data_IF_182507361471
#
_entry.id   IF_182507361471
#
_cell.length_a   1.000
_cell.length_b   1.000
_cell.length_c   1.000
_cell.angle_alpha   90.00
_cell.angle_beta   90.00
_cell.angle_gamma   90.00
#
_symmetry.space_group_name_H-M   'P 1'
#
loop_
_entity.id
_entity.type
_entity.pdbx_description
1 polymer ?
#
# COMPACT_ATOMS: atom_id res chain seq x y z
N UNK A 1 58.10 -39.17 28.41
CA UNK A 1 58.81 -40.64 28.88
C UNK A 1 58.42 -41.66 28.11
N UNK A 2 57.49 -41.36 26.89
CA UNK A 2 58.77 -42.59 25.97
C UNK A 2 58.54 -43.91 26.50
N UNK A 3 57.93 -44.72 25.56
CA UNK A 3 57.73 -45.83 24.26
C UNK A 3 58.60 -47.06 24.97
N UNK A 4 58.35 -48.03 24.04
CA UNK A 4 59.12 -49.50 23.70
C UNK A 4 59.05 -50.52 24.73
N UNK A 5 58.52 -51.56 24.52
CA UNK A 5 57.93 -52.77 23.02
C UNK A 5 58.65 -54.03 23.25
N UNK A 6 57.61 -54.81 22.68
CA UNK A 6 58.04 -56.59 22.18
C UNK A 6 56.83 -56.60 21.73
N UNK A 7 56.55 -57.23 20.31
CA UNK A 7 57.60 -58.22 20.04
C UNK A 7 56.91 -59.39 19.82
N UNK A 8 56.30 -60.41 19.01
CA UNK A 8 56.21 -60.40 17.67
C UNK A 8 55.67 -61.69 16.78
N UNK A 9 54.91 -61.82 15.93
CA UNK A 9 54.73 -63.03 14.95
C UNK A 9 54.33 -62.60 13.68
N UNK A 10 55.21 -62.39 12.55
CA UNK A 10 55.04 -62.57 11.15
C UNK A 10 54.46 -63.98 10.46
N UNK A 11 53.75 -64.03 8.78
CA UNK A 11 53.21 -63.30 8.59
C UNK A 11 52.74 -64.20 7.17
N UNK A 12 51.80 -64.19 6.18
CA UNK A 12 51.63 -66.01 5.23
C UNK A 12 52.97 -65.85 4.19
N UNK A 13 52.28 -66.84 3.29
CA UNK A 13 51.17 -66.35 1.92
C UNK A 13 50.87 -67.70 1.18
N UNK A 14 49.87 -67.05 0.10
CA UNK A 14 49.85 -67.90 -1.49
C UNK A 14 49.03 -69.25 -1.42
N UNK A 15 48.53 -69.98 -2.38
CA UNK A 15 48.27 -69.20 -3.94
C UNK A 15 47.35 -69.98 -4.49
N UNK A 16 46.70 -69.40 -5.69
CA UNK A 16 46.47 -69.95 -7.34
C UNK A 16 45.10 -70.43 -7.42
N UNK A 17 44.27 -70.37 -9.22
CA UNK A 17 44.92 -69.60 -9.82
C UNK A 17 44.13 -69.05 -10.94
N UNK A 18 44.53 -68.08 -11.97
CA UNK A 18 44.12 -68.26 -13.39
C UNK A 18 42.68 -68.06 -13.89
N UNK A 19 42.59 -67.80 -15.35
CA UNK A 19 43.16 -66.20 -15.88
C UNK A 19 42.03 -65.75 -17.33
N UNK A 20 42.81 -64.31 -17.20
CA UNK A 20 41.64 -63.63 -18.47
C UNK A 20 42.91 -64.13 -19.67
N UNK A 21 42.73 -62.95 -20.67
CA UNK A 21 41.50 -62.25 -21.42
C UNK A 21 41.21 -62.29 -23.21
N UNK A 22 40.45 -62.03 -23.84
CA UNK A 22 40.69 -61.44 -25.51
C UNK A 22 39.84 -60.60 -25.52
N UNK A 23 40.31 -59.79 -26.55
CA UNK A 23 39.48 -58.55 -27.15
C UNK A 23 38.61 -58.79 -28.64
N UNK A 24 37.92 -58.22 -29.11
CA UNK A 24 37.76 -58.04 -30.92
C UNK A 24 36.70 -57.23 -31.20
N UNK A 25 36.74 -56.30 -32.33
CA UNK A 25 35.84 -55.73 -32.65
C UNK A 25 35.27 -55.73 -34.22
N UNK A 26 34.24 -55.74 -34.71
CA UNK A 26 34.12 -55.52 -36.34
C UNK A 26 32.39 -55.94 -36.66
N UNK A 27 31.51 -55.14 -37.30
CA UNK A 27 30.48 -54.93 -38.20
C UNK A 27 30.36 -56.42 -39.34
N UNK A 28 29.84 -56.89 -40.34
CA UNK A 28 28.40 -56.34 -40.42
C UNK A 28 27.43 -56.74 -40.66
N UNK A 29 25.91 -56.35 -40.86
CA UNK A 29 24.88 -56.43 -42.07
C UNK A 29 23.99 -57.79 -42.70
N UNK A 30 23.05 -58.00 -43.13
CA UNK A 30 21.87 -58.66 -43.63
C UNK A 30 22.10 -59.97 -43.37
N UNK A 31 20.19 -60.63 -44.27
CA UNK A 31 19.48 -59.60 -44.39
C UNK A 31 18.55 -60.66 -44.58
N UNK A 32 16.94 -61.00 -44.50
CA UNK A 32 15.42 -61.14 -45.04
C UNK A 32 14.77 -61.20 -43.75
N UNK A 33 13.18 -60.72 -43.61
CA UNK A 33 12.59 -60.33 -45.71
C UNK A 33 11.19 -60.80 -45.09
N UNK A 34 10.51 -59.75 -45.60
CA UNK A 34 9.06 -59.55 -46.67
C UNK A 34 8.44 -58.81 -46.04
N UNK A 35 7.71 -57.91 -46.62
CA UNK A 35 6.88 -57.36 -46.94
C UNK A 35 5.73 -57.34 -47.79
N UNK A 36 4.36 -56.83 -47.74
CA UNK A 36 4.38 -55.51 -48.58
C UNK A 36 3.19 -54.74 -47.55
N UNK A 37 3.35 -52.97 -47.62
CA UNK A 37 2.57 -52.36 -47.50
C UNK A 37 1.93 -51.47 -48.69
N UNK A 38 1.68 -49.95 -48.48
CA UNK A 38 1.16 -49.41 -49.72
C UNK A 38 -0.74 -50.01 -49.97
N UNK A 39 -0.95 -47.88 -50.09
CA UNK A 39 -1.25 -46.49 -50.20
C UNK A 39 -2.51 -46.05 -49.93
N UNK A 40 -2.85 -44.93 -49.62
CA UNK A 40 -2.07 -43.82 -50.35
C UNK A 40 -3.11 -42.76 -50.91
N UNK A 41 -3.18 -41.52 -50.94
CA UNK A 41 -3.88 -40.82 -51.59
C UNK A 41 -4.44 -39.24 -51.21
N UNK A 42 -4.50 -38.51 -52.08
CA UNK A 42 -5.17 -36.55 -51.20
C UNK A 42 -6.25 -36.63 -52.46
N UNK A 43 -7.14 -35.46 -52.15
CA UNK A 43 -7.68 -34.63 -52.85
C UNK A 43 -9.17 -34.00 -52.34
N UNK A 44 -9.15 -32.32 -52.89
CA UNK A 44 -10.29 -31.75 -52.94
C UNK A 44 -11.67 -32.09 -53.47
N UNK A 45 -12.38 -31.74 -52.31
CA UNK A 45 -13.77 -30.54 -52.75
C UNK A 45 -14.64 -30.71 -54.03
N UNK A 46 -16.19 -30.44 -53.71
CA UNK A 46 -17.32 -29.74 -52.79
C UNK A 46 -18.32 -30.41 -53.14
N UNK A 47 -19.14 -30.34 -51.71
CA UNK A 47 -20.83 -30.18 -51.83
C UNK A 47 -21.62 -31.16 -52.06
N UNK A 48 -22.93 -31.38 -52.72
CA UNK A 48 -23.70 -30.44 -51.41
C UNK A 48 -24.78 -30.56 -51.00
N UNK A 49 -25.30 -30.66 -50.21
CA UNK A 49 -26.89 -30.89 -49.90
C UNK A 49 -27.82 -30.05 -48.94
N UNK A 50 -29.12 -29.85 -48.72
CA UNK A 50 -29.83 -28.25 -48.04
C UNK A 50 -30.23 -28.47 -47.19
N UNK A 51 -30.39 -27.99 -46.33
CA UNK A 51 -31.98 -27.47 -45.49
C UNK A 51 -32.39 -28.32 -44.06
N UNK A 52 -32.60 -27.37 -43.12
CA UNK A 52 -33.49 -26.39 -42.89
C UNK A 52 -33.66 -25.51 -42.11
N UNK A 53 -33.91 -24.45 -42.44
CA UNK A 53 -34.15 -23.21 -41.13
C UNK A 53 -34.79 -23.51 -39.89
N UNK A 54 -34.55 -22.92 -38.86
CA UNK A 54 -35.53 -22.51 -37.61
C UNK A 54 -34.75 -21.56 -36.53
N UNK A 55 -35.54 -20.38 -36.99
CA UNK A 55 -35.18 -19.69 -35.82
C UNK A 55 -35.77 -19.59 -34.75
N UNK A 56 -34.80 -18.84 -33.31
CA UNK A 56 -34.92 -18.30 -32.01
C UNK A 56 -36.41 -17.85 -31.68
N UNK A 57 -37.33 -18.53 -31.16
CA UNK A 57 -38.30 -17.88 -30.36
C UNK A 57 -37.62 -17.29 -29.18
N UNK A 58 -38.54 -16.27 -29.42
CA UNK A 58 -38.48 -15.14 -27.78
C UNK A 58 -39.37 -15.19 -26.93
N UNK A 59 -39.28 -16.16 -25.78
CA UNK A 59 -40.02 -16.03 -24.48
C UNK A 59 -40.27 -15.04 -23.61
N UNK A 60 -41.09 -14.15 -24.08
CA UNK A 60 -41.99 -12.84 -22.88
C UNK A 60 -42.12 -13.78 -21.97
N UNK A 61 -42.03 -12.93 -20.71
CA UNK A 61 -42.60 -12.92 -19.33
C UNK A 61 -43.86 -12.17 -19.33
N UNK A 62 -44.39 -12.87 -18.78
CA UNK A 62 -45.81 -12.69 -18.32
C UNK A 62 -46.46 -11.56 -17.84
N UNK A 63 -47.43 -10.56 -18.34
CA UNK A 63 -47.71 -9.16 -17.49
C UNK A 63 -48.52 -9.61 -15.77
N UNK A 64 -47.58 -8.69 -14.73
CA UNK A 64 -48.48 -8.51 -13.95
C UNK A 64 -48.81 -7.34 -13.64
N UNK A 65 -49.97 -6.80 -13.39
CA UNK A 65 -50.26 -5.60 -12.93
C UNK A 65 -49.97 -5.44 -11.38
N UNK A 66 -49.53 -4.60 -11.11
CA UNK A 66 -48.57 -4.01 -9.72
C UNK A 66 -49.68 -2.61 -9.79
N UNK A 67 -50.68 -2.18 -8.37
CA UNK A 67 -51.16 -0.80 -8.11
C UNK A 67 -50.74 -0.17 -7.88
N UNK A 68 -50.52 0.97 -8.17
CA UNK A 68 -49.85 2.49 -7.73
C UNK A 68 -49.86 2.94 -6.13
N UNK A 69 -48.88 3.06 -5.72
CA UNK A 69 -49.07 3.54 -4.27
C UNK A 69 -47.69 4.82 -4.51
N UNK A 70 -47.93 5.85 -4.54
CA UNK A 70 -46.83 7.02 -4.45
C UNK A 70 -46.54 7.66 -2.57
N UNK A 71 -45.28 7.86 -2.98
CA UNK A 71 -45.17 8.53 -1.45
C UNK A 71 -45.31 9.69 -1.61
N UNK A 72 -46.41 10.42 -0.10
CA UNK A 72 -46.70 12.13 -0.27
C UNK A 72 -45.65 12.89 0.13
N UNK A 73 -45.12 13.86 -0.78
CA UNK A 73 -44.13 14.56 -0.41
C UNK A 73 -45.13 15.72 0.19
N UNK A 74 -44.89 16.95 1.31
CA UNK A 74 -45.49 17.54 1.79
C UNK A 74 -45.67 18.91 1.01
N UNK A 75 -46.73 19.64 1.29
CA UNK A 75 -46.77 21.20 -0.18
C UNK A 75 -46.23 21.61 0.48
N UNK A 76 -45.68 22.42 -0.59
CA UNK A 76 -45.05 23.98 -0.08
C UNK A 76 -45.91 24.97 -0.97
N UNK A 77 -46.55 26.16 -0.24
CA UNK A 77 -47.77 26.63 -1.34
C UNK A 77 -47.40 27.57 -2.25
N UNK A 78 -47.75 27.74 -3.65
CA UNK A 78 -47.56 28.33 -4.85
C UNK A 78 -47.72 29.71 -5.06
N UNK A 79 -46.65 30.69 -4.51
CA UNK A 79 -47.11 31.92 -5.45
C UNK A 79 -46.73 32.33 -6.55
N UNK A 80 -47.38 33.35 -7.20
CA UNK A 80 -46.96 33.51 -8.79
C UNK A 80 -45.83 34.20 -9.28
N UNK A 81 -44.83 33.54 -10.34
CA UNK A 81 -43.78 33.99 -10.12
C UNK A 81 -43.73 36.07 -10.95
N UNK A 82 -43.32 36.63 -9.96
CA UNK A 82 -42.68 38.07 -10.37
C UNK A 82 -41.89 37.94 -11.22
N UNK A 83 -42.37 38.66 -12.57
CA UNK A 83 -41.44 38.84 -13.40
C UNK A 83 -41.02 40.54 -13.06
N UNK A 84 -39.72 40.50 -12.55
CA UNK A 84 -38.33 41.82 -12.22
C UNK A 84 -38.53 41.85 -13.19
N UNK A 85 -39.06 43.51 -13.81
CA UNK A 85 -38.12 44.20 -14.99
C UNK A 85 -36.92 44.45 -14.76
N UNK A 86 -35.66 44.86 -15.21
CA UNK A 86 -34.42 45.35 -14.94
C UNK A 86 -34.77 47.04 -15.07
N UNK A 87 -34.73 47.59 -13.93
CA UNK A 87 -34.63 49.38 -13.68
C UNK A 87 -33.24 49.55 -14.24
N UNK A 88 -33.25 50.12 -15.35
CA UNK A 88 -32.17 51.10 -16.05
C UNK A 88 -31.98 52.57 -15.61
N UNK A 89 -31.34 52.39 -13.98
CA UNK A 89 -30.79 53.55 -13.35
C UNK A 89 -30.03 54.41 -14.63
N UNK A 90 -30.45 55.44 -14.93
CA UNK A 90 -29.60 56.75 -15.79
C UNK A 90 -28.12 56.42 -15.29
N UNK A 91 -26.63 56.70 -15.96
CA UNK A 91 -25.84 56.79 -15.83
C UNK A 91 -25.12 58.04 -15.61
N UNK A 92 -24.56 57.80 -13.58
CA UNK A 92 -24.25 58.96 -13.60
C UNK A 92 -22.61 59.31 -14.10
N UNK A 93 -22.79 60.72 -14.81
CA UNK A 93 -21.99 61.22 -15.54
C UNK A 93 -20.65 61.73 -14.16
N UNK A 94 -19.87 60.86 -14.12
CA UNK A 94 -18.68 61.94 -13.28
C UNK A 94 -17.93 62.78 -14.06
N UNK A 95 -17.52 64.25 -13.92
CA UNK A 95 -16.75 64.57 -14.92
C UNK A 95 -15.42 64.01 -15.19
N UNK A 96 -15.09 64.26 -16.36
CA UNK A 96 -13.93 63.59 -16.85
C UNK A 96 -12.71 64.60 -16.32
N UNK A 97 -11.83 63.45 -15.30
CA UNK A 97 -10.51 63.78 -14.56
C UNK A 97 -9.53 63.78 -16.15
N UNK A 98 -9.49 65.01 -16.37
CA UNK A 98 -8.51 65.11 -17.50
C UNK A 98 -6.97 65.23 -16.86
N UNK A 99 -6.31 63.89 -17.54
CA UNK A 99 -5.04 63.40 -16.96
C UNK A 99 -4.01 64.11 -17.26
N UNK A 100 -3.53 65.07 -16.49
CA UNK A 100 -2.29 66.36 -17.30
C UNK A 100 -0.90 65.29 -17.83
N UNK A 101 -0.54 65.76 -18.86
CA UNK A 101 0.38 64.57 -19.11
C UNK A 101 1.58 65.23 -18.50
N UNK A 102 2.92 63.88 -18.26
CA UNK A 102 3.73 64.06 -17.35
C UNK A 102 4.54 65.09 -17.90
N UNK A 103 4.83 66.16 -16.93
CA UNK A 103 6.03 66.91 -17.25
C UNK A 103 7.66 66.34 -17.38
N UNK A 104 8.49 66.43 -18.66
CA UNK A 104 9.13 65.85 -19.03
C UNK A 104 10.32 66.32 -17.73
N UNK A 105 11.43 65.55 -18.11
CA UNK A 105 12.16 65.67 -16.92
C UNK A 105 13.04 66.85 -17.09
N UNK A 106 13.25 67.17 -15.74
CA UNK A 106 14.43 68.26 -15.15
C UNK A 106 15.87 67.47 -15.06
N UNK A 107 16.55 68.16 -16.12
CA UNK A 107 17.81 67.71 -15.97
C UNK A 107 18.46 68.16 -14.60
N UNK A 108 18.77 66.97 -13.75
CA UNK A 108 19.37 67.32 -12.05
C UNK A 108 18.98 66.86 -11.05
N UNK A 109 17.61 65.97 -11.01
CA UNK A 109 18.01 65.38 -9.62
C UNK A 109 17.74 63.92 -10.09
N UNK A 110 18.39 63.03 -8.83
CA UNK A 110 18.11 61.81 -8.81
C UNK A 110 16.46 60.88 -8.90
N UNK A 111 16.34 60.31 -10.15
CA UNK A 111 15.22 60.05 -9.93
C UNK A 111 14.47 59.24 -9.16
N UNK A 112 13.25 59.15 -8.66
CA UNK A 112 12.55 58.54 -7.83
C UNK A 112 13.14 57.02 -7.82
N UNK A 113 13.86 56.32 -7.17
CA UNK A 113 13.87 54.86 -6.63
C UNK A 113 12.28 54.38 -7.21
N UNK A 114 12.30 52.86 -7.68
CA UNK A 114 11.30 51.97 -8.32
C UNK A 114 10.66 52.00 -7.00
N UNK A 115 9.89 51.97 -5.98
CA UNK A 115 9.33 51.55 -5.19
C UNK A 115 8.41 50.13 -5.60
N UNK A 116 9.67 48.98 -5.38
CA UNK A 116 9.22 47.88 -5.08
C UNK A 116 7.78 47.50 -4.12
N UNK A 117 6.72 47.44 -4.22
CA UNK A 117 5.87 47.26 -3.28
C UNK A 117 6.43 45.97 -2.15
N UNK A 118 5.73 46.12 -1.16
CA UNK A 118 6.49 45.26 -0.25
C UNK A 118 6.29 43.50 -1.26
N UNK A 119 7.57 42.41 -0.58
CA UNK A 119 7.24 41.81 -1.20
C UNK A 119 6.42 40.37 -0.60
N UNK A 120 5.57 40.62 -1.69
CA UNK A 120 4.08 39.59 -1.22
C UNK A 120 4.79 38.49 -0.54
N UNK A 121 3.78 37.92 0.82
CA UNK A 121 3.57 37.74 1.72
C UNK A 121 3.96 36.26 1.65
N UNK A 122 5.10 35.06 1.25
CA UNK A 122 4.86 34.06 1.09
C UNK A 122 4.13 33.01 1.75
N UNK A 123 2.75 32.45 1.45
CA UNK A 123 2.22 31.84 2.08
C UNK A 123 2.36 30.62 1.98
N UNK A 124 1.59 29.82 2.82
CA UNK A 124 2.06 29.02 4.01
C UNK A 124 2.24 27.90 3.05
N UNK A 125 3.88 27.13 3.68
CA UNK A 125 4.60 26.34 3.06
C UNK A 125 3.41 24.87 2.72
N UNK A 126 2.59 24.48 3.83
CA UNK A 126 1.95 23.18 3.55
C UNK A 126 0.53 24.57 3.21
N UNK A 127 -0.24 23.25 2.56
CA UNK A 127 -1.50 23.80 1.90
C UNK A 127 -2.73 22.70 2.86
N UNK A 128 -3.87 22.97 3.18
CA UNK A 128 -4.33 21.83 3.51
C UNK A 128 -5.47 21.10 2.45
N UNK A 129 -5.67 20.18 2.85
CA UNK A 129 -6.46 19.17 2.09
C UNK A 129 -8.05 19.76 1.94
N UNK A 130 -8.77 20.01 1.07
CA UNK A 130 -10.38 20.61 0.76
C UNK A 130 -11.19 19.43 1.65
N UNK A 131 -12.34 20.26 2.49
CA UNK A 131 -12.63 19.53 3.23
C UNK A 131 -13.71 18.74 2.42
N UNK A 132 -14.46 17.54 2.81
CA UNK A 132 -15.53 16.85 2.35
C UNK A 132 -14.67 15.75 1.28
N UNK A 133 -13.43 15.15 1.09
CA UNK A 133 -13.01 14.42 0.21
C UNK A 133 -12.54 12.94 1.45
N UNK A 134 -12.06 12.13 0.50
CA UNK A 134 -12.12 10.58 0.86
C UNK A 134 -11.12 10.26 0.98
N UNK A 135 -10.45 9.72 1.80
CA UNK A 135 -8.85 9.18 2.17
C UNK A 135 -8.36 9.45 0.40
N UNK A 136 -8.39 8.53 -0.39
CA UNK A 136 -8.06 8.52 -1.38
C UNK A 136 -7.50 9.53 -2.20
N UNK A 137 -8.04 10.24 -2.05
CA UNK A 137 -8.15 12.02 -2.74
C UNK A 137 -7.30 12.76 -2.03
N UNK A 138 -7.03 12.74 -0.68
CA UNK A 138 -6.39 13.95 0.18
C UNK A 138 -5.00 14.62 -0.30
N UNK A 139 -4.49 13.79 -1.60
CA UNK A 139 -3.48 14.67 -1.95
C UNK A 139 -3.56 15.61 -3.31
N UNK A 140 -4.67 15.99 -3.70
CA UNK A 140 -5.31 16.81 -4.76
C UNK A 140 -5.80 18.21 -3.73
N UNK A 141 -4.45 18.75 -3.14
CA UNK A 141 -4.96 19.90 -2.69
C UNK A 141 -4.88 20.80 -3.66
N UNK A 142 -4.69 22.23 -3.24
CA UNK A 142 -4.38 23.78 -4.44
C UNK A 142 -3.34 23.52 -4.77
N UNK A 143 -2.18 22.87 -4.17
CA UNK A 143 -0.67 22.79 -4.02
C UNK A 143 -0.30 21.64 -5.60
N UNK A 144 -1.73 21.25 -5.88
CA UNK A 144 -1.56 19.96 -6.52
C UNK A 144 -0.91 20.21 -7.67
N UNK A 145 -0.20 19.44 -8.67
CA UNK A 145 0.40 19.57 -10.12
C UNK A 145 0.37 18.09 -10.72
N UNK A 146 0.32 17.89 -11.62
CA UNK A 146 0.08 16.66 -12.29
C UNK A 146 1.35 15.67 -12.06
N UNK A 147 2.56 16.26 -12.26
CA UNK A 147 3.72 15.64 -11.61
C UNK A 147 4.26 15.69 -10.37
N UNK A 148 3.51 16.24 -9.38
CA UNK A 148 4.56 16.56 -7.90
C UNK A 148 3.44 14.66 -7.54
N UNK A 149 2.80 13.92 -8.13
CA UNK A 149 2.31 12.49 -7.28
C UNK A 149 3.57 11.55 -7.96
N UNK A 150 4.46 11.68 -9.24
CA UNK A 150 5.32 11.11 -9.63
C UNK A 150 6.61 11.27 -9.12
N UNK A 151 7.24 12.93 -8.98
CA UNK A 151 8.14 13.25 -8.55
C UNK A 151 7.99 12.80 -7.26
N UNK A 152 7.21 12.96 -6.40
CA UNK A 152 6.84 12.72 -4.65
C UNK A 152 7.21 11.15 -4.37
N UNK A 153 6.62 10.14 -5.72
CA UNK A 153 7.09 8.64 -5.76
C UNK A 153 8.66 8.61 -5.77
N UNK A 154 9.36 9.12 -6.87
CA UNK A 154 10.52 9.04 -6.84
C UNK A 154 11.32 9.31 -6.08
N UNK A 155 10.94 10.29 -5.09
CA UNK A 155 12.03 10.76 -3.87
C UNK A 155 12.21 10.36 -2.96
N UNK A 156 10.24 9.79 -2.65
CA UNK A 156 10.19 8.38 -1.75
C UNK A 156 11.42 7.15 -1.81
N UNK A 157 11.32 6.90 -2.99
CA UNK A 157 12.01 5.64 -3.64
C UNK A 157 13.54 5.98 -3.50
N UNK A 158 13.83 7.14 -4.01
CA UNK A 158 15.53 7.64 -3.63
C UNK A 158 16.20 7.78 -2.22
N UNK A 159 14.88 8.37 -1.23
CA UNK A 159 15.64 8.39 -0.30
C UNK A 159 15.23 7.28 0.65
N UNK A 160 14.60 6.26 0.14
CA UNK A 160 14.83 5.15 0.94
C UNK A 160 15.52 4.27 0.38
N UNK A 161 15.94 4.10 -1.15
CA UNK A 161 16.90 3.79 -0.80
C UNK A 161 18.56 3.90 -0.67
N UNK A 162 18.85 5.51 -0.57
CA UNK A 162 19.33 6.16 0.40
C UNK A 162 19.75 5.67 1.68
N UNK A 163 18.82 5.67 2.48
CA UNK A 163 18.58 5.81 3.99
C UNK A 163 18.28 3.99 4.33
N UNK A 164 18.36 3.22 3.35
CA UNK A 164 18.70 1.59 3.46
C UNK A 164 20.32 1.02 2.70
N UNK A 165 20.96 2.24 2.51
CA UNK A 165 22.30 2.06 2.16
C UNK A 165 22.95 2.56 3.21
N UNK A 166 22.67 3.50 3.86
CA UNK A 166 23.49 4.31 5.20
C UNK A 166 23.09 3.15 6.14
N UNK A 167 22.03 2.78 6.01
CA UNK A 167 21.75 1.93 7.32
C UNK A 167 22.30 0.50 7.17
N UNK A 168 22.64 -0.09 5.92
CA UNK A 168 23.88 -1.27 5.47
C UNK A 168 25.28 -0.88 6.08
N UNK A 169 25.42 0.06 5.20
CA UNK A 169 26.89 0.71 5.95
C UNK A 169 27.11 1.04 7.47
N UNK A 170 26.16 1.39 8.26
CA UNK A 170 25.94 1.30 9.54
C UNK A 170 26.46 -0.11 10.14
N UNK A 171 25.63 -0.78 9.55
CA UNK A 171 25.31 -2.47 9.98
C UNK A 171 26.51 -2.74 9.99
N UNK A 172 27.38 -2.87 8.79
CA UNK A 172 28.00 -3.68 8.31
C UNK A 172 29.75 -2.90 9.19
N UNK A 173 29.67 -1.53 9.71
CA UNK A 173 30.92 -1.20 10.51
C UNK A 173 30.44 -1.36 11.83
N UNK A 174 29.25 -2.13 12.45
CA UNK A 174 28.83 -2.36 13.31
C UNK A 174 29.28 -3.95 14.00
N UNK A 175 28.75 -4.40 12.94
CA UNK A 175 29.45 -5.55 12.63
C UNK A 175 31.02 -5.99 12.60
N UNK A 176 31.64 -4.98 11.75
CA UNK A 176 32.95 -5.50 11.96
C UNK A 176 33.93 -5.08 13.30
N UNK A 177 33.17 -3.58 14.08
CA UNK A 177 33.47 -3.46 15.27
C UNK A 177 33.10 -4.28 16.33
N UNK A 178 32.48 -5.24 15.98
CA UNK A 178 32.36 -6.39 17.35
C UNK A 178 33.05 -7.31 17.06
N UNK A 179 32.98 -8.07 15.98
CA UNK A 179 33.42 -8.95 15.25
C UNK A 179 35.09 -9.37 14.55
N UNK A 180 35.62 -8.03 14.66
CA UNK A 180 36.75 -7.55 14.07
C UNK A 180 37.43 -8.09 12.39
N UNK A 181 36.50 -8.90 11.47
CA UNK A 181 35.97 -8.97 10.47
C UNK A 181 34.83 -8.44 9.50
N UNK A 182 34.81 -8.13 8.14
CA UNK A 182 33.47 -8.23 7.38
C UNK A 182 32.59 -9.44 7.40
N UNK A 183 31.67 -9.42 7.24
CA UNK A 183 30.72 -10.14 7.34
C UNK A 183 30.46 -11.42 6.71
N UNK A 184 30.71 -11.93 6.12
CA UNK A 184 30.30 -13.19 5.32
C UNK A 184 29.11 -13.27 4.61
N UNK A 185 28.41 -12.98 3.86
CA UNK A 185 27.29 -12.72 3.21
C UNK A 185 26.80 -14.40 3.15
N UNK A 186 25.91 -15.30 3.50
CA UNK A 186 26.22 -16.93 3.38
C UNK A 186 24.87 -16.94 2.68
N UNK A 187 24.07 -16.51 2.40
CA UNK A 187 22.91 -16.14 1.46
C UNK A 187 22.42 -14.80 0.95
N UNK A 188 21.59 -15.05 -0.41
CA UNK A 188 21.12 -13.76 -0.53
C UNK A 188 20.07 -13.24 0.46
N UNK A 189 19.62 -13.63 2.01
CA UNK A 189 18.69 -13.43 2.45
C UNK A 189 19.41 -13.50 4.14
N UNK A 190 21.07 -13.57 4.42
CA UNK A 190 21.63 -13.36 5.12
C UNK A 190 22.93 -13.03 4.69
N UNK A 191 22.47 -11.64 5.54
CA UNK A 191 23.54 -10.35 5.18
C UNK A 191 24.92 -10.31 6.55
N UNK A 192 24.21 -11.14 7.76
CA UNK A 192 25.01 -11.42 8.91
C UNK A 192 25.69 -12.12 9.54
N UNK A 193 25.19 -13.88 8.65
CA UNK A 193 25.34 -14.96 9.23
C UNK A 193 24.12 -15.07 10.32
N UNK A 194 23.87 -14.59 10.91
CA UNK A 194 23.17 -14.51 12.34
C UNK A 194 20.96 -13.99 11.78
N UNK A 195 20.33 -14.73 12.23
CA UNK A 195 18.96 -14.57 11.99
C UNK A 195 18.92 -13.28 13.19
N UNK A 196 18.93 -13.00 13.93
CA UNK A 196 18.80 -11.96 14.70
C UNK A 196 18.96 -11.07 14.34
N UNK A 197 20.41 -10.91 13.80
CA UNK A 197 21.15 -9.46 13.24
C UNK A 197 20.18 -9.26 11.95
N UNK A 198 19.60 -10.35 10.90
CA UNK A 198 19.68 -10.05 10.40
C UNK A 198 18.08 -9.60 9.94
N UNK A 199 16.86 -10.08 11.15
CA UNK A 199 15.58 -10.11 11.14
C UNK A 199 15.82 -8.27 11.48
N UNK A 200 16.34 -7.78 12.75
CA UNK A 200 16.67 -6.90 13.29
C UNK A 200 17.00 -5.48 12.15
N UNK A 201 17.89 -5.55 11.56
CA UNK A 201 18.14 -5.39 10.09
C UNK A 201 16.94 -4.50 9.30
N UNK A 202 16.53 -6.11 9.14
CA UNK A 202 15.36 -5.98 8.21
C UNK A 202 14.24 -5.32 7.87
N UNK A 203 13.56 -5.33 9.69
CA UNK A 203 12.41 -4.88 10.06
C UNK A 203 12.70 -3.12 10.40
N UNK A 204 14.03 -3.01 10.80
CA UNK A 204 14.61 -1.71 10.81
C UNK A 204 14.60 -0.88 9.66
N UNK A 205 15.14 -1.17 8.51
CA UNK A 205 15.17 -0.40 6.82
C UNK A 205 13.82 -0.37 6.46
N UNK A 206 13.09 -1.07 6.87
CA UNK A 206 11.17 -1.06 6.50
C UNK A 206 11.06 0.00 6.97
N UNK A 207 11.00 -0.49 9.12
CA UNK A 207 10.58 0.45 9.49
C UNK A 207 11.23 2.72 8.95
N UNK A 208 12.32 2.86 8.23
CA UNK A 208 12.66 3.53 7.98
C UNK A 208 11.81 4.67 6.83
N UNK A 209 10.91 3.72 5.82
CA UNK A 209 9.65 4.63 5.66
C UNK A 209 8.70 5.30 5.85
N UNK A 210 8.77 5.50 7.09
CA UNK A 210 7.74 6.12 7.85
C UNK A 210 8.00 7.70 7.88
N UNK A 211 9.48 7.99 8.50
CA UNK A 211 9.87 9.11 8.46
C UNK A 211 9.93 9.84 6.74
N UNK A 212 10.32 8.82 6.27
CA UNK A 212 10.86 9.11 4.67
C UNK A 212 9.57 9.62 3.58
N UNK A 213 8.34 8.60 3.89
CA UNK A 213 7.21 9.14 3.07
C UNK A 213 6.08 10.32 3.84
N UNK A 214 6.69 10.85 5.28
CA UNK A 214 6.38 11.65 5.70
C UNK A 214 6.79 13.19 5.20
N UNK A 215 8.28 13.15 4.97
CA UNK A 215 8.69 13.94 4.30
C UNK A 215 8.74 14.06 2.55
N UNK A 216 8.31 13.16 2.63
CA UNK A 216 7.52 12.90 0.65
C UNK A 216 6.35 13.92 0.56
N UNK A 217 5.37 13.57 1.75
CA UNK A 217 4.29 14.22 1.68
C UNK A 217 4.54 16.03 2.48
N UNK A 218 4.86 16.34 2.94
CA UNK A 218 5.54 17.45 3.53
C UNK A 218 6.53 18.32 2.66
N UNK A 219 7.31 17.83 1.75
CA UNK A 219 8.55 18.19 0.90
C UNK A 219 7.71 18.48 -0.38
N UNK A 220 7.44 17.19 -0.69
CA UNK A 220 6.92 17.51 -2.59
C UNK A 220 5.41 17.82 -2.66
N UNK A 221 4.86 17.07 -1.64
CA UNK A 221 2.99 17.33 -1.78
C UNK A 221 2.33 18.65 -1.22
N UNK A 222 3.36 19.10 -0.40
CA UNK A 222 3.02 20.28 0.89
C UNK A 222 1.80 20.22 1.83
N UNK A 223 2.07 19.03 2.25
CA UNK A 223 0.67 18.58 2.51
C UNK A 223 1.32 18.03 4.39
N UNK A 224 0.41 17.73 4.96
CA UNK A 224 0.52 17.52 7.20
C UNK A 224 0.88 16.63 6.78
N UNK A 225 2.10 15.30 7.18
CA UNK A 225 2.18 14.24 6.84
C UNK A 225 1.04 13.25 7.40
N UNK A 226 0.68 13.47 8.79
CA UNK A 226 -0.45 12.65 9.11
C UNK A 226 -1.78 12.81 8.43
N UNK A 227 -1.85 13.48 6.85
CA UNK A 227 -2.94 12.94 6.22
C UNK A 227 -2.65 12.13 5.13
N UNK A 228 -1.48 11.15 5.68
CA UNK A 228 -1.11 9.69 5.36
C UNK A 228 -2.09 9.04 6.10
N UNK A 229 -1.98 9.37 7.56
CA UNK A 229 -2.25 8.35 8.84
C UNK A 229 -4.15 8.32 8.80
N UNK A 230 -4.70 9.16 8.74
CA UNK A 230 -5.92 9.40 8.59
C UNK A 230 -7.00 10.78 7.75
N UNK A 231 -8.33 10.90 7.43
CA UNK A 231 -8.68 12.29 6.80
C UNK A 231 -8.45 13.00 7.96
N UNK A 232 -8.41 13.08 9.11
CA UNK A 232 -8.33 13.67 10.44
C UNK A 232 -6.98 14.37 10.46
N UNK A 233 -6.08 13.96 9.53
CA UNK A 233 -4.85 14.36 9.72
C UNK A 233 -3.87 13.34 10.58
N UNK A 234 -4.23 12.70 11.27
CA UNK A 234 -3.78 12.06 12.99
C UNK A 234 -4.02 10.73 12.89
N UNK A 235 -3.46 9.83 13.26
CA UNK A 235 -3.60 8.48 13.81
C UNK A 235 -4.95 8.51 15.14
N UNK A 236 -6.09 8.15 15.02
CA UNK A 236 -6.95 7.80 15.76
C UNK A 236 -7.11 6.92 17.43
N UNK A 237 -6.21 7.32 17.66
CA UNK A 237 -5.88 6.22 19.09
C UNK A 237 -6.85 4.98 19.41
N UNK A 238 -8.35 5.92 19.82
CA UNK A 238 -9.25 4.91 19.97
C UNK A 238 -9.78 4.44 19.31
N UNK A 239 -9.72 4.89 17.69
CA UNK A 239 -10.32 3.81 17.28
C UNK A 239 -9.04 2.64 16.40
N UNK A 240 -7.84 2.80 16.94
CA UNK A 240 -6.75 1.74 16.32
C UNK A 240 -6.51 0.94 17.20
N UNK A 241 -6.87 1.10 18.94
CA UNK A 241 -6.74 0.26 20.00
C UNK A 241 -8.31 -0.72 19.74
N UNK A 242 -9.47 -0.08 19.46
CA UNK A 242 -10.67 -0.96 19.07
C UNK A 242 -10.09 -2.16 17.84
N UNK A 243 -9.41 -1.33 16.75
CA UNK A 243 -9.15 -2.45 15.80
C UNK A 243 -7.93 -3.66 16.73
N UNK A 244 -6.84 -3.30 17.13
CA UNK A 244 -6.38 -4.12 17.70
C UNK A 244 -6.88 -4.76 18.41
N UNK A 245 -8.22 -4.76 19.18
CA UNK A 245 -8.91 -5.85 19.93
C UNK A 245 -9.54 -6.74 18.92
N UNK A 246 -10.29 -6.26 17.99
CA UNK A 246 -10.33 -6.95 16.31
C UNK A 246 -9.58 -7.95 16.13
N UNK A 247 -8.39 -7.39 16.02
CA UNK A 247 -7.22 -7.91 15.27
C UNK A 247 -6.78 -9.42 16.59
N UNK A 248 -6.70 -9.36 17.26
CA UNK A 248 -6.61 -10.49 18.35
C UNK A 248 -7.75 -11.65 18.10
N UNK A 249 -9.25 -11.41 17.94
CA UNK A 249 -10.35 -12.01 17.80
C UNK A 249 -10.05 -12.80 16.31
N UNK A 250 -9.63 -11.96 15.06
CA UNK A 250 -8.82 -12.58 14.37
C UNK A 250 -7.82 -13.31 14.43
N UNK A 251 -6.77 -13.24 15.34
CA UNK A 251 -5.51 -14.21 15.28
C UNK A 251 -6.05 -15.52 16.00
N UNK A 252 -7.19 -15.52 16.66
CA UNK A 252 -7.70 -16.51 17.63
C UNK A 252 -8.69 -17.40 16.68
N UNK A 253 -9.21 -16.46 16.02
CA UNK A 253 -10.20 -17.51 14.22
C UNK A 253 -9.05 -17.78 13.44
N UNK A 254 -8.07 -17.16 12.63
CA UNK A 254 -7.09 -17.70 11.81
C UNK A 254 -6.37 -18.53 12.46
N UNK A 255 -5.43 -18.74 14.07
CA UNK A 255 -4.99 -19.56 14.16
C UNK A 255 -5.91 -20.76 14.27
N UNK A 256 -7.14 -20.81 14.75
CA UNK A 256 -8.16 -22.32 15.05
C UNK A 256 -8.29 -22.84 13.42
N UNK A 257 -8.38 -21.44 12.36
CA UNK A 257 -9.37 -22.05 11.17
C UNK A 257 -8.02 -23.03 10.36
N UNK A 258 -6.65 -22.37 11.14
CA UNK A 258 -5.29 -22.95 10.41
C UNK A 258 -5.12 -24.24 10.56
N UNK A 259 -5.54 -24.47 12.38
CA UNK A 259 -5.22 -26.04 13.08
C UNK A 259 -6.09 -26.85 12.19
N UNK A 260 -7.28 -26.56 12.00
CA UNK A 260 -8.72 -27.11 11.21
C UNK A 260 -8.39 -27.44 9.94
N UNK A 261 -7.57 -26.58 9.25
CA UNK A 261 -6.85 -26.75 7.96
C UNK A 261 -5.68 -27.65 7.80
N UNK A 262 -5.03 -28.06 8.39
CA UNK A 262 -4.24 -29.27 8.84
C UNK A 262 -4.75 -30.19 8.81
N UNK A 263 -6.08 -30.16 10.28
CA UNK A 263 -6.23 -31.62 10.14
C UNK A 263 -7.31 -31.99 9.39
N UNK A 264 -7.80 -31.47 8.40
CA UNK A 264 -8.75 -31.92 7.51
C UNK A 264 -8.29 -31.53 6.04
N UNK A 265 -7.56 -31.36 5.75
CA UNK A 265 -6.58 -30.53 4.27
C UNK A 265 -6.30 -31.43 3.16
N UNK A 266 -5.45 -32.66 3.94
CA UNK A 266 -4.43 -33.69 3.57
C UNK A 266 -3.11 -32.81 2.83
N UNK A 267 -2.59 -31.79 3.78
CA UNK A 267 -1.63 -31.16 3.91
C UNK A 267 -0.80 -31.75 4.25
N UNK A 268 0.95 -31.82 3.05
CA UNK A 268 2.04 -32.54 3.50
C UNK A 268 2.57 -32.12 4.86
N UNK A 269 3.20 -33.24 5.60
CA UNK A 269 3.60 -33.22 7.23
C UNK A 269 4.78 -32.21 7.07
N UNK A 270 4.82 -31.13 7.53
CA UNK A 270 6.04 -29.97 7.74
C UNK A 270 6.42 -30.17 8.99
N UNK A 271 7.93 -31.01 9.23
CA UNK A 271 8.44 -31.44 10.19
C UNK A 271 8.16 -30.91 11.33
N UNK A 272 7.63 -30.92 12.66
CA UNK A 272 7.15 -31.16 13.96
C UNK A 272 8.88 -30.33 14.79
N UNK A 273 8.75 -28.59 14.36
CA UNK A 273 9.93 -27.75 14.94
C UNK A 273 9.19 -27.63 16.75
N UNK A 274 10.62 -28.23 17.51
CA UNK A 274 10.08 -28.34 19.26
C UNK A 274 10.18 -27.03 19.59
N UNK A 275 9.41 -27.11 20.61
CA UNK A 275 9.88 -25.84 21.37
C UNK A 275 11.36 -25.28 21.81
N UNK A 276 12.33 -24.14 21.51
CA UNK A 276 13.48 -23.73 21.59
C UNK A 276 13.65 -23.55 23.09
N UNK A 277 13.29 -23.31 23.98
CA UNK A 277 13.11 -22.47 25.43
C UNK A 277 13.41 -21.35 25.59
N UNK A 278 13.21 -20.79 26.68
CA UNK A 278 13.41 -19.00 26.83
C UNK A 278 14.41 -18.40 26.27
N UNK A 279 15.93 -19.22 26.90
CA UNK A 279 16.43 -18.56 26.36
C UNK A 279 17.01 -18.17 24.51
N UNK A 280 16.79 -18.88 23.63
CA UNK A 280 16.04 -18.92 22.39
C UNK A 280 15.62 -18.24 22.16
N UNK A 281 14.69 -18.48 22.29
CA UNK A 281 12.92 -17.30 22.11
C UNK A 281 12.98 -16.26 22.18
N UNK A 282 13.26 -15.38 23.83
CA UNK A 282 13.46 -14.11 23.92
C UNK A 282 14.48 -12.99 23.12
N UNK A 283 15.40 -13.13 22.55
CA UNK A 283 16.04 -12.55 21.82
C UNK A 283 15.20 -11.96 20.75
N UNK A 284 14.83 -13.39 19.74
CA UNK A 284 14.54 -12.81 18.69
C UNK A 284 12.58 -12.21 19.33
N UNK A 285 11.99 -12.75 20.26
CA UNK A 285 10.53 -12.11 20.04
C UNK A 285 10.81 -10.78 20.68
N UNK A 286 11.39 -10.19 21.26
CA UNK A 286 11.97 -9.00 21.73
C UNK A 286 12.17 -7.89 20.25
N UNK A 287 13.23 -8.91 19.66
CA UNK A 287 12.98 -8.05 18.21
C UNK A 287 12.15 -7.27 17.28
N UNK A 288 11.31 -8.88 17.81
CA UNK A 288 9.87 -8.99 16.83
C UNK A 288 8.75 -7.70 17.52
N UNK A 289 8.83 -7.72 18.86
CA UNK A 289 7.35 -7.22 19.30
C UNK A 289 7.80 -5.47 19.30
N UNK A 290 9.44 -5.22 19.23
CA UNK A 290 10.11 -3.72 19.03
C UNK A 290 9.85 -3.16 17.90
N UNK A 291 10.10 -4.08 16.44
CA UNK A 291 10.35 -3.69 15.54
C UNK A 291 8.52 -4.03 14.31
N UNK A 292 8.53 -5.20 14.81
CA UNK A 292 7.12 -5.69 13.77
C UNK A 292 5.90 -3.86 13.82
N UNK A 293 5.68 -3.44 14.75
CA UNK A 293 4.96 -2.61 15.04
C UNK A 293 5.46 -1.27 14.00
N UNK A 294 6.27 -1.38 13.81
CA UNK A 294 6.71 -0.23 12.92
C UNK A 294 7.04 -0.59 11.33
N UNK A 295 7.38 -1.58 11.56
CA UNK A 295 7.89 -2.10 10.11
C UNK A 295 6.45 -2.29 9.56
N UNK A 296 5.45 -3.33 10.30
CA UNK A 296 4.11 -3.35 9.22
C UNK A 296 3.29 -1.80 9.36
N UNK A 297 3.18 -0.67 9.79
CA UNK A 297 2.73 0.99 10.22
C UNK A 297 3.73 0.75 8.80
N UNK A 298 4.82 0.93 8.55
CA UNK A 298 5.67 1.08 7.52
C UNK A 298 5.04 1.18 5.75
N UNK A 299 5.01 -0.22 5.86
CA UNK A 299 4.52 -0.57 4.67
C UNK A 299 2.34 -0.23 4.68
N UNK A 300 2.07 -0.56 5.65
CA UNK A 300 0.64 0.45 5.61
C UNK A 300 1.18 1.67 5.17
N UNK A 301 1.85 2.48 5.59
CA UNK A 301 2.11 4.20 5.04
C UNK A 301 2.77 4.48 3.57
N UNK A 302 3.21 3.19 3.06
CA UNK A 302 3.01 2.94 1.41
C UNK A 302 2.01 2.81 0.82
N UNK A 303 1.95 1.50 0.37
CA UNK A 303 0.64 0.93 -0.19
C UNK A 303 -0.59 0.86 0.46
N UNK A 304 -1.16 1.69 1.26
CA UNK A 304 -2.27 1.67 1.59
C UNK A 304 -2.36 3.52 1.73
N UNK A 305 -1.34 4.09 2.68
CA UNK A 305 -1.47 5.75 2.45
C UNK A 305 -0.65 6.39 1.20
N UNK A 306 0.36 6.10 0.95
CA UNK A 306 1.04 6.83 -0.13
C UNK A 306 0.31 6.78 -1.30
N UNK A 307 0.50 5.31 -2.06
CA UNK A 307 0.22 5.04 -3.29
C UNK A 307 -1.55 5.24 -3.71
N UNK A 308 -2.30 4.91 -3.05
CA UNK A 308 -3.70 4.76 -3.44
C UNK A 308 -4.28 6.69 -3.57
N UNK A 309 -3.20 7.45 -2.47
CA UNK A 309 -3.76 9.11 -2.44
C UNK A 309 -2.88 9.79 -3.67
N UNK A 310 -1.36 8.96 -3.95
CA UNK A 310 -0.38 9.48 -5.39
C UNK A 310 -1.61 9.26 -6.50
N UNK A 311 -2.31 8.12 -6.57
CA UNK A 311 -3.41 7.95 -7.50
C UNK A 311 -4.48 8.58 -7.58
N UNK A 312 -4.99 8.55 -6.32
CA UNK A 312 -6.42 9.03 -6.39
C UNK A 312 -5.81 11.19 -6.94
N UNK A 313 -5.17 11.56 -6.71
CA UNK A 313 -4.32 12.60 -6.60
C UNK A 313 -4.51 13.15 -9.08
N UNK A 314 -4.25 11.88 -9.20
CA UNK A 314 -4.15 12.33 -10.98
C UNK A 314 -5.55 11.68 -11.45
N UNK A 315 -6.86 12.30 -10.87
CA UNK A 315 -7.87 12.20 -11.01
C UNK A 315 -8.24 13.35 -12.36
N UNK A 316 -8.84 13.22 -13.15
CA UNK A 316 -9.09 13.72 -14.89
C UNK A 316 -10.13 14.54 -14.79
N UNK A 317 -10.75 14.76 -13.00
CA UNK A 317 -11.98 16.06 -12.84
C UNK A 317 -12.18 17.30 -13.30
N UNK A 318 -10.62 17.78 -13.63
CA UNK A 318 -10.66 19.53 -14.30
C UNK A 318 -10.01 19.17 -15.33
N UNK A 319 -10.33 18.53 -16.25
CA UNK A 319 -9.61 18.39 -17.25
C UNK A 319 -11.20 18.10 -18.41
N UNK A 320 -11.06 18.98 -19.80
CA UNK A 320 -12.66 18.59 -20.52
C UNK A 320 -11.78 17.36 -21.00
N UNK A 321 -13.46 16.74 -21.44
CA UNK A 321 -12.72 15.06 -21.58
C UNK A 321 -12.80 14.27 -20.88
N UNK A 322 -12.48 14.86 -19.32
CA UNK A 322 -12.51 14.18 -18.02
C UNK A 322 -13.67 13.20 -17.24
N UNK A 323 -14.47 13.05 -18.16
CA UNK A 323 -16.03 12.06 -17.60
C UNK A 323 -15.63 10.66 -18.57
N UNK A 324 -14.66 10.46 -19.47
CA UNK A 324 -14.70 9.47 -20.26
C UNK A 324 -14.13 7.99 -18.77
N UNK A 325 -14.27 7.05 -19.55
CA UNK A 325 -14.63 5.30 -18.75
C UNK A 325 -12.97 5.79 -17.90
N UNK A 326 -11.66 6.55 -17.86
CA UNK A 326 -10.33 5.99 -16.97
C UNK A 326 -10.69 7.60 -16.10
N UNK A 327 -11.60 8.73 -16.72
CA UNK A 327 -12.02 9.78 -15.59
C UNK A 327 -13.03 9.05 -14.55
N UNK A 328 -13.96 8.37 -14.67
CA UNK A 328 -14.63 7.80 -13.87
C UNK A 328 -13.68 6.58 -13.20
N UNK A 329 -12.91 5.70 -13.53
CA UNK A 329 -11.90 4.71 -12.86
C UNK A 329 -11.17 5.69 -11.89
N UNK A 330 -10.50 6.47 -12.14
CA UNK A 330 -9.31 6.64 -11.40
C UNK A 330 -10.44 7.95 -10.28
N UNK A 331 -11.42 8.41 -10.22
CA UNK A 331 -11.99 9.25 -9.09
C UNK A 331 -12.54 7.85 -8.11
N UNK A 332 -12.88 6.63 -8.40
CA UNK A 332 -12.62 5.48 -7.98
C UNK A 332 -11.53 5.14 -6.76
N UNK A 333 -11.47 4.43 -5.59
CA UNK A 333 -9.83 3.86 -5.22
C UNK A 333 -9.37 2.71 -5.41
N UNK A 334 -10.12 2.05 -6.27
CA UNK A 334 -9.86 0.91 -6.73
C UNK A 334 -8.53 0.74 -7.49
N UNK A 335 -9.03 1.46 -8.12
CA UNK A 335 -6.86 2.01 -9.13
C UNK A 335 -6.09 1.78 -8.20
N UNK A 336 -6.12 3.19 -7.24
CA UNK A 336 -5.19 3.16 -6.22
C UNK A 336 -4.78 1.47 -5.11
N UNK A 337 -6.28 1.16 -4.64
CA UNK A 337 -6.13 0.02 -4.13
C UNK A 337 -5.43 -1.28 -4.69
N UNK A 338 -5.99 -1.93 -6.02
CA UNK A 338 -5.29 -2.88 -6.55
C UNK A 338 -3.66 -2.46 -7.42
N UNK A 339 -3.14 -1.43 -7.42
CA UNK A 339 -1.92 -0.80 -7.39
C UNK A 339 -1.20 -0.79 -6.46
N UNK A 340 -1.94 -0.93 -5.01
CA UNK A 340 -0.80 -1.05 -3.93
C UNK A 340 -0.87 -2.71 -3.75
N UNK A 341 -2.11 -3.27 -4.08
CA UNK A 341 -2.24 -4.80 -3.51
C UNK A 341 -1.00 -5.24 -4.68
N UNK A 342 -0.80 -4.93 -6.36
CA UNK A 342 -0.13 -5.94 -6.96
C UNK A 342 1.03 -5.79 -6.53
N UNK A 343 1.56 -4.44 -6.27
CA UNK A 343 3.11 -3.75 -5.71
C UNK A 343 3.60 -4.47 -4.40
N UNK A 344 2.65 -4.64 -3.21
CA UNK A 344 2.92 -5.47 -2.02
C UNK A 344 3.41 -6.86 -2.49
N UNK A 345 2.39 -7.91 -3.06
CA UNK A 345 2.26 -9.16 -3.25
C UNK A 345 3.91 -9.23 -4.19
N UNK A 346 4.13 -7.74 -5.29
CA UNK A 346 5.44 -8.59 -5.94
C UNK A 346 6.85 -8.38 -5.01
N UNK A 347 6.63 -7.88 -4.11
CA UNK A 347 7.41 -7.64 -2.92
C UNK A 347 7.57 -8.56 -1.70
N UNK A 348 7.15 -9.35 -2.00
CA UNK A 348 7.13 -10.71 -1.37
C UNK A 348 7.40 -11.89 -1.60
N UNK A 349 8.04 -12.67 -1.25
CA UNK A 349 8.58 -14.26 -1.84
C UNK A 349 8.30 -15.32 -2.19
N UNK A 350 6.68 -14.87 -1.87
CA UNK A 350 5.86 -16.18 -1.46
C UNK A 350 5.14 -16.88 -2.91
N UNK A 351 5.05 -17.95 -3.04
CA UNK A 351 4.84 -18.64 -4.26
C UNK A 351 3.12 -19.64 -4.01
N UNK A 352 3.12 -19.68 -5.54
CA UNK A 352 1.92 -20.77 -5.46
C UNK A 352 0.45 -19.87 -4.96
N UNK A 353 -0.20 -20.92 -4.22
CA UNK A 353 -1.39 -19.57 -3.62
C UNK A 353 -1.21 -18.55 -2.59
N UNK A 354 0.49 -18.50 -2.05
CA UNK A 354 0.74 -17.68 -1.14
C UNK A 354 0.71 -16.47 -2.04
N UNK A 355 0.62 -16.15 -3.09
CA UNK A 355 0.67 -15.32 -3.94
C UNK A 355 -0.92 -14.61 -3.59
N UNK A 356 -1.90 -15.31 -3.53
CA UNK A 356 -2.84 -14.74 -4.03
C UNK A 356 -3.62 -14.14 -2.22
N UNK A 357 -3.24 -14.87 -1.47
CA UNK A 357 -3.39 -14.32 -0.15
C UNK A 357 -2.74 -13.13 0.19
N UNK A 358 -1.41 -12.89 -0.38
CA UNK A 358 -1.11 -11.52 0.17
C UNK A 358 -1.60 -10.51 -1.03
N UNK A 359 -2.04 -10.87 -1.56
CA UNK A 359 -3.01 -10.11 -2.96
C UNK A 359 -4.30 -9.36 -2.22
N UNK A 360 -4.71 -10.86 -1.74
CA UNK A 360 -6.05 -10.74 -0.77
C UNK A 360 -5.64 -9.57 0.35
N UNK A 361 -4.87 -9.91 0.98
CA UNK A 361 -4.38 -9.15 2.35
C UNK A 361 -4.12 -7.64 1.70
N UNK A 362 -3.46 -7.47 0.41
CA UNK A 362 -3.34 -6.37 -0.05
C UNK A 362 -4.75 -5.50 -0.17
N UNK A 363 -5.65 -6.11 -1.18
CA UNK A 363 -6.93 -5.58 -1.35
C UNK A 363 -7.86 -5.42 0.14
N UNK A 364 -7.34 -6.25 0.32
CA UNK A 364 -8.58 -5.83 1.80
C UNK A 364 -8.30 -4.72 2.78
N UNK A 365 -6.79 -4.88 3.03
CA UNK A 365 -6.60 -3.58 3.61
C UNK A 365 -6.56 -2.38 3.34
N UNK A 366 -6.34 -2.28 1.72
CA UNK A 366 -6.44 -0.88 0.84
C UNK A 366 -8.05 -0.43 1.25
N UNK A 367 -9.39 -1.77 0.66
CA UNK A 367 -10.67 -1.34 0.38
C UNK A 367 -11.00 -0.75 2.19
N UNK A 368 -10.45 -1.30 3.97
CA UNK A 368 -10.73 -0.76 5.04
C UNK A 368 -10.13 -0.06 5.05
N UNK A 369 -9.02 0.69 4.82
CA UNK A 369 -8.45 1.95 4.80
C UNK A 369 -9.12 3.07 4.23
N UNK A 370 -9.72 2.91 3.34
CA UNK A 370 -10.83 4.07 2.17
C UNK A 370 -11.99 4.10 2.72
N UNK A 371 -12.59 2.43 3.41
CA UNK A 371 -13.84 2.84 3.93
C UNK A 371 -14.14 3.20 5.71
N UNK A 372 -12.46 3.49 6.48
CA UNK A 372 -12.76 4.36 7.52
C UNK A 372 -11.93 5.23 7.83
N UNK A 373 -11.72 5.93 6.61
CA UNK A 373 -11.28 6.86 6.69
C UNK A 373 -9.56 7.04 7.22
N UNK A 374 -8.72 6.12 7.31
CA UNK A 374 -7.30 5.80 7.91
C UNK A 374 -6.78 4.68 7.57
N UNK A 375 -5.73 4.57 7.90
CA UNK A 375 -4.83 3.23 8.35
C UNK A 375 -4.97 2.25 9.26
N UNK A 376 -5.66 2.86 10.34
CA UNK A 376 -5.94 2.13 11.72
C UNK A 376 -5.85 1.09 11.83
N UNK A 377 -7.31 0.49 11.02
CA UNK A 377 -7.72 -0.47 10.86
C UNK A 377 -6.45 -1.94 10.34
N UNK A 378 -5.96 -1.32 9.08
CA UNK A 378 -4.87 -1.81 8.43
C UNK A 378 -3.69 -2.06 9.23
N UNK A 379 -3.05 -1.36 9.79
CA UNK A 379 -1.82 -1.47 10.75
C UNK A 379 -2.11 -2.75 11.83
N UNK A 380 -3.94 -2.00 12.63
CA UNK A 380 -3.60 -3.20 13.26
C UNK A 380 -3.69 -4.16 12.80
N UNK A 381 -4.11 -5.00 11.62
CA UNK A 381 -4.60 -6.24 11.28
C UNK A 381 -2.98 -6.66 10.66
N UNK A 382 -2.34 -5.76 9.69
CA UNK A 382 -1.02 -6.49 9.96
C UNK A 382 0.01 -6.43 10.46
N UNK A 383 -0.26 -5.67 11.81
CA UNK A 383 0.82 -6.08 12.66
C UNK A 383 0.51 -7.09 13.90
N UNK A 384 -0.62 -7.14 14.14
CA UNK A 384 -1.41 -8.41 14.94
C UNK A 384 -0.72 -9.77 13.65
N UNK A 385 -1.18 -9.54 12.83
CA UNK A 385 -0.67 -10.94 11.36
C UNK A 385 0.96 -11.30 11.90
N UNK A 386 1.61 -10.00 11.59
CA UNK A 386 2.99 -10.55 11.35
C UNK A 386 3.25 -10.75 12.82
N UNK A 387 3.33 -10.00 13.85
CA UNK A 387 3.61 -10.71 15.10
C UNK A 387 3.38 -11.96 15.54
N UNK A 388 2.10 -12.55 15.03
CA UNK A 388 1.94 -14.04 14.74
C UNK A 388 2.42 -14.95 13.75
N UNK A 389 3.18 -14.51 12.93
CA UNK A 389 3.78 -15.17 11.56
C UNK A 389 4.98 -15.01 12.07
N UNK A 390 5.81 -14.05 12.85
CA UNK A 390 7.09 -13.78 13.14
C UNK A 390 7.63 -14.85 14.73
N UNK A 391 6.75 -14.36 15.56
CA UNK A 391 6.58 -14.89 16.91
C UNK A 391 6.65 -16.70 17.24
N UNK A 392 5.33 -17.12 16.10
CA UNK A 392 5.13 -18.88 15.94
C UNK A 392 6.73 -19.55 15.57
N UNK A 393 6.99 -18.92 14.32
CA UNK A 393 8.30 -19.78 13.78
C UNK A 393 9.43 -19.71 14.64
N UNK A 394 9.51 -18.58 15.61
CA UNK A 394 10.64 -18.37 16.25
C UNK A 394 10.52 -19.18 17.37
N UNK A 395 9.34 -19.43 18.08
CA UNK A 395 8.80 -20.18 18.99
C UNK A 395 9.47 -21.98 18.96
N UNK A 396 9.10 -22.48 17.54
CA UNK A 396 9.31 -23.42 17.52
C UNK A 396 10.92 -24.05 16.55
N UNK A 397 11.50 -22.90 16.57
CA UNK A 397 12.97 -23.23 15.90
C UNK A 397 13.02 -23.06 14.24
N UNK A 398 11.66 -22.58 13.93
CA UNK A 398 11.20 -22.32 12.36
C UNK A 398 11.65 -21.06 11.57
N UNK A 399 12.44 -20.25 12.68
CA UNK A 399 12.42 -18.49 12.06
C UNK A 399 13.44 -18.58 11.58
N UNK A 400 12.57 -18.09 9.51
CA UNK A 400 13.36 -17.67 8.83
C UNK A 400 12.85 -16.76 8.09
N UNK A 401 13.76 -15.63 6.98
CA UNK A 401 13.40 -14.55 6.16
C UNK A 401 12.82 -14.95 5.08
N UNK A 402 12.69 -16.08 4.65
CA UNK A 402 12.23 -16.96 3.26
C UNK A 402 10.67 -17.02 3.51
N UNK A 403 9.98 -16.56 2.74
CA UNK A 403 8.69 -17.04 2.08
C UNK A 403 8.49 -18.14 0.94
N UNK A 404 7.56 -18.75 1.40
CA UNK A 404 7.42 -19.53 -0.03
C UNK A 404 6.48 -20.13 -0.51
N UNK A 405 6.05 -21.30 -0.82
CA UNK A 405 4.67 -21.95 -1.20
C UNK A 405 3.73 -21.91 0.08
N UNK A 406 2.60 -21.64 -0.53
CA UNK A 406 1.46 -21.17 0.83
C UNK A 406 0.63 -22.97 0.41
N UNK A 407 -0.30 -23.72 0.82
CA UNK A 407 -1.23 -24.93 0.91
C UNK A 407 -2.49 -23.79 0.52
N UNK A 408 -3.14 -23.94 -0.51
CA UNK A 408 -4.59 -23.70 -0.46
C UNK A 408 -5.23 -23.27 0.54
N UNK A 409 -5.68 -24.83 1.06
CA UNK A 409 -6.18 -24.72 2.57
C UNK A 409 -5.83 -23.59 3.54
N UNK A 410 -4.92 -23.15 3.75
CA UNK A 410 -4.34 -22.36 5.03
C UNK A 410 -4.62 -20.94 4.63
N UNK A 411 -4.40 -20.52 3.00
CA UNK A 411 -4.83 -19.19 1.85
C UNK A 411 -6.65 -19.08 2.64
N UNK A 412 -7.13 -20.27 2.36
CA UNK A 412 -8.67 -20.05 2.61
C UNK A 412 -8.86 -19.75 4.51
N UNK A 413 -8.04 -20.63 5.53
CA UNK A 413 -8.33 -20.68 6.52
C UNK A 413 -7.62 -18.97 6.95
N UNK A 414 -6.82 -18.23 6.80
CA UNK A 414 -6.39 -16.82 6.69
C UNK A 414 -7.62 -15.85 5.73
N UNK A 415 -7.70 -15.88 4.58
CA UNK A 415 -8.83 -15.11 3.58
C UNK A 415 -9.83 -14.94 4.46
N UNK A 416 -10.51 -15.79 5.05
CA UNK A 416 -12.03 -15.96 5.58
C UNK A 416 -11.90 -14.87 7.32
N UNK A 417 -11.11 -15.75 7.94
CA UNK A 417 -11.10 -14.88 8.88
C UNK A 417 -10.52 -13.20 8.70
N UNK A 418 -9.84 -12.76 7.78
CA UNK A 418 -9.46 -11.68 7.71
C UNK A 418 -10.45 -10.76 7.08
N UNK A 419 -11.59 -11.44 6.06
CA UNK A 419 -12.97 -10.85 5.60
C UNK A 419 -14.02 -10.53 6.78
N UNK A 420 -13.86 -11.82 7.93
CA UNK A 420 -14.72 -11.35 9.24
C UNK A 420 -13.94 -10.20 9.81
N UNK A 421 -13.16 -9.87 10.12
CA UNK A 421 -12.06 -8.99 10.71
C UNK A 421 -12.43 -7.35 9.35
N UNK A 422 -12.49 -7.64 8.27
CA UNK A 422 -12.59 -6.31 7.60
C UNK A 422 -14.26 -6.31 7.64
N UNK A 423 -15.13 -7.14 7.83
CA UNK A 423 -16.85 -6.81 7.98
C UNK A 423 -16.66 -6.11 9.20
N UNK A 424 -16.39 -6.76 10.19
CA UNK A 424 -16.66 -6.17 12.30
C UNK A 424 -15.99 -5.14 12.14
N UNK A 425 -14.95 -4.54 11.01
CA UNK A 425 -14.10 -3.11 11.44
C UNK A 425 -15.39 -1.92 10.99
N UNK A 426 -15.61 -2.10 9.78
CA UNK A 426 -16.07 -1.55 8.79
C UNK A 426 -17.52 -1.52 9.40
N UNK A 427 -18.17 -2.79 9.87
CA UNK A 427 -19.75 -2.35 11.24
C UNK A 427 -18.95 -1.52 12.20
N UNK A 428 -18.20 -1.97 13.16
CA UNK A 428 -17.62 -1.01 14.27
C UNK A 428 -17.23 0.70 14.17
N UNK A 429 -17.01 0.66 13.01
CA UNK A 429 -16.36 2.16 12.13
C UNK A 429 -17.83 3.08 12.35
N UNK A 430 -19.01 2.52 11.65
CA UNK A 430 -20.50 3.12 10.98
C UNK A 430 -20.64 2.93 12.91
N UNK A 431 -20.70 2.34 13.71
CA UNK A 431 -21.16 2.43 15.01
C UNK A 431 -20.32 3.38 15.99
N UNK A 432 -19.39 3.50 15.73
CA UNK A 432 -18.51 4.50 16.39
C UNK A 432 -18.63 6.01 15.62
N UNK A 433 -19.15 6.27 14.66
CA UNK A 433 -19.13 7.38 13.69
C UNK A 433 -17.88 7.60 13.12
N UNK A 434 -16.93 6.88 13.28
CA UNK A 434 -15.66 7.25 12.65
C UNK A 434 -15.41 8.32 11.45
N UNK A 435 -15.11 9.19 11.59
CA UNK A 435 -14.43 10.04 9.83
C UNK A 435 -14.28 9.27 8.76
N UNK A 436 -14.85 9.45 8.04
CA UNK A 436 -14.61 8.62 6.75
C UNK A 436 -14.18 9.56 5.46
N UNK A 437 -14.37 10.73 5.97
CA UNK A 437 -13.82 12.05 4.81
C UNK A 437 -13.38 13.16 5.90
N UNK A 438 -12.31 13.96 5.27
CA UNK A 438 -12.30 15.34 6.00
C UNK A 438 -13.03 16.17 6.04
N UNK A 439 -12.93 16.66 7.32
CA UNK A 439 -13.60 17.35 8.26
C UNK A 439 -13.66 18.78 7.19
N UNK A 440 -14.92 19.52 7.86
CA UNK A 440 -15.22 20.71 7.61
C UNK A 440 -14.28 21.71 7.83
N UNK A 441 -13.98 22.85 7.05
CA UNK A 441 -13.44 24.02 8.18
C UNK A 441 -14.12 24.31 8.99
N UNK A 442 -13.81 24.76 10.30
CA UNK A 442 -15.04 25.38 11.54
C UNK A 442 -15.46 26.19 11.02
N UNK A 443 -16.93 26.60 11.10
CA UNK A 443 -17.40 27.84 10.52
C UNK A 443 -16.71 28.78 11.18
N UNK A 444 -16.55 30.31 10.01
CA UNK A 444 -15.97 31.61 10.86
C UNK A 444 -16.71 31.72 12.51
N UNK A 445 -15.84 31.92 13.43
CA UNK A 445 -16.61 32.47 14.62
C UNK A 445 -17.10 33.87 14.06
N UNK A 446 -18.31 34.10 14.64
CA UNK A 446 -18.89 35.00 14.32
C UNK A 446 -17.88 36.35 14.78
N UNK A 447 -17.50 37.50 14.23
CA UNK A 447 -16.47 37.89 14.21
C UNK A 447 -17.18 39.36 15.93
N UNK A 448 -16.43 39.00 17.23
CA UNK A 448 -16.90 39.87 18.19
C UNK A 448 -16.85 41.15 17.47
N UNK A 449 -18.14 41.99 17.80
CA UNK A 449 -18.26 43.22 17.05
C UNK A 449 -17.38 43.89 17.22
N UNK A 450 -16.96 44.75 16.29
CA UNK A 450 -15.10 45.74 16.93
C UNK A 450 -16.28 46.80 17.16
N UNK A 451 -15.26 46.87 19.03
CA UNK A 451 -15.92 47.72 19.99
C UNK A 451 -15.70 49.39 19.38
N UNK A 452 -17.04 49.94 19.00
CA UNK A 452 -17.23 50.93 18.34
C UNK A 452 -15.46 52.13 19.91
N UNK A 453 -14.77 52.44 18.71
CA UNK A 453 -13.96 53.29 19.89
C UNK A 453 -14.19 54.64 21.24
N UNK A 454 -13.51 53.92 21.79
CA UNK A 454 -13.72 54.45 23.14
C UNK A 454 -13.53 55.87 22.57
N UNK A 455 -13.63 57.81 22.85
CA UNK A 455 -13.25 58.77 22.83
C UNK A 455 -12.11 58.91 23.28
N UNK A 456 -11.51 59.84 22.83
CA UNK A 456 -10.53 60.25 23.14
C UNK A 456 -10.17 61.13 24.15
N UNK A 457 -9.76 60.54 25.79
CA UNK A 457 -9.35 61.33 26.67
C UNK A 457 -8.49 62.95 26.60
N UNK A 458 -9.26 64.09 27.04
CA UNK A 458 -8.93 65.03 26.64
C UNK A 458 -7.72 65.25 27.59
N UNK A 459 -6.50 65.39 26.83
CA UNK A 459 -5.19 65.64 27.69
C UNK A 459 -5.31 66.89 28.61
N UNK A 460 -4.04 66.80 29.52
CA UNK A 460 -4.44 68.17 30.63
C UNK A 460 -3.87 69.32 30.03
N UNK A 461 -4.33 70.64 30.16
CA UNK A 461 -4.36 71.85 29.67
C UNK A 461 -2.73 72.40 30.16
N UNK A 462 -1.76 73.11 29.41
CA UNK A 462 -0.07 73.29 29.93
C UNK A 462 -0.61 74.76 31.11
N UNK A 463 0.53 74.93 31.82
CA UNK A 463 0.81 75.79 32.84
C UNK A 463 1.97 76.37 32.62
#
# INVERSE_FOLDING_TARGET
MTEQSDSSSWTPPDSSSSSSPSSSSSDPSSASGREPGWAGGYGNDPGPYQGSYGQPAYDQPPYGQAQYGQPQYGQAPYGPPQYGQPQYGPPQYGPPQYAQPPYGPQPGMPGPHPYHGPPAARGPWVVPVRPGVPFHQMARTDAHRWWRPLVGTVAVLGAAFLATAVLMILGIIGYVVVNGEPPEMKSDTSLFGNINADLGFNLAALALLIPIVFLGAWGVQRRRPGTLSSVVGRLRWRWLLACCGLALVFLFVSFGASALAGIFGDVPDEPEGRWVGWADFLLPALIVVALVPFQASAEEYVFRGWIPQAVGACTLQDRPGGGGVLGRALRTPWPGILLGAVLFTSLHGYTGWGLLDIFMFGAIAGWLTVRTGGLEAAIALHVFNNLMAFLLPAAFGRLTLEQGAVPWQYVVADVVPMLLYAAGAWWLSRRLRVETVTPGAPAPRPEEPAVAGRPADPGPAPA
#
